data_IF_248394311202
#
_entry.id   IF_248394311202
#
_cell.length_a   1.000
_cell.length_b   1.000
_cell.length_c   1.000
_cell.angle_alpha   90.00
_cell.angle_beta   90.00
_cell.angle_gamma   90.00
#
_symmetry.space_group_name_H-M   'P 1'
#
loop_
_entity.id
_entity.type
_entity.pdbx_description
1 polymer ?
#
# COMPACT_ATOMS: atom_id res chain seq x y z
N UNK A 1 25.26 -4.60 -29.01
CA UNK A 1 24.24 -4.08 -30.37
C UNK A 1 22.75 -5.04 -30.42
N UNK A 2 22.40 -3.35 -30.59
CA UNK A 2 20.72 -3.26 -30.80
C UNK A 2 20.09 -4.41 -31.50
N UNK A 3 19.55 -5.12 -30.85
CA UNK A 3 18.52 -5.87 -32.21
C UNK A 3 17.99 -5.22 -33.02
N UNK A 4 18.14 -5.50 -34.61
CA UNK A 4 17.10 -4.99 -35.50
C UNK A 4 15.65 -4.63 -35.15
N UNK A 5 15.60 -5.57 -34.67
CA UNK A 5 13.99 -5.97 -34.52
C UNK A 5 13.81 -4.91 -33.43
N UNK A 6 14.30 -4.61 -32.24
CA UNK A 6 14.26 -3.36 -30.82
C UNK A 6 14.04 -1.93 -32.00
N UNK A 7 14.88 -1.79 -32.67
CA UNK A 7 15.09 -0.31 -33.55
C UNK A 7 13.65 0.10 -33.93
N UNK A 8 13.12 -1.43 -34.83
CA UNK A 8 12.03 -0.64 -35.76
C UNK A 8 10.55 -0.70 -34.84
N UNK A 9 10.68 -2.10 -33.88
CA UNK A 9 9.84 -1.97 -33.13
C UNK A 9 9.52 -0.29 -32.18
N UNK A 10 10.63 -0.16 -31.72
CA UNK A 10 11.42 0.94 -31.16
C UNK A 10 10.19 2.52 -31.91
N UNK A 11 10.85 2.77 -33.11
CA UNK A 11 10.08 3.76 -34.24
C UNK A 11 8.85 3.84 -34.38
N UNK A 12 8.24 2.64 -34.85
CA UNK A 12 6.73 2.73 -34.52
C UNK A 12 6.15 2.48 -33.74
N UNK A 13 6.25 1.97 -32.41
CA UNK A 13 5.94 2.62 -31.38
C UNK A 13 6.04 4.26 -31.45
N UNK A 14 7.08 5.14 -31.09
CA UNK A 14 7.07 6.36 -30.97
C UNK A 14 6.28 6.86 -32.00
N UNK A 15 5.79 6.76 -33.07
CA UNK A 15 4.93 6.82 -34.17
C UNK A 15 3.79 6.98 -33.51
N UNK A 16 2.97 5.67 -33.23
CA UNK A 16 1.76 5.56 -32.55
C UNK A 16 1.48 6.31 -31.02
N UNK A 17 2.68 6.02 -30.68
CA UNK A 17 2.33 6.80 -28.87
C UNK A 17 2.10 8.51 -29.18
N UNK A 18 3.19 9.20 -30.36
CA UNK A 18 3.17 10.72 -30.57
C UNK A 18 1.43 11.03 -31.10
N UNK A 19 1.10 9.96 -32.05
CA UNK A 19 -0.17 10.26 -32.50
C UNK A 19 -1.24 10.25 -31.50
N UNK A 20 -1.44 9.34 -30.32
CA UNK A 20 -2.19 10.01 -29.39
C UNK A 20 -1.94 9.86 -28.06
N UNK A 21 -0.90 10.77 -28.32
CA UNK A 21 -0.06 11.99 -26.96
C UNK A 21 0.35 11.68 -25.97
N UNK A 22 0.41 10.20 -25.79
CA UNK A 22 1.25 9.67 -25.09
C UNK A 22 2.26 9.48 -24.82
N UNK A 23 3.17 10.16 -25.27
CA UNK A 23 4.61 10.35 -25.14
C UNK A 23 5.20 10.38 -23.74
N UNK A 24 4.98 9.64 -23.32
CA UNK A 24 5.88 9.23 -22.12
C UNK A 24 6.95 8.03 -21.69
N UNK A 25 8.10 8.37 -21.76
CA UNK A 25 9.31 8.06 -21.68
C UNK A 25 9.05 6.24 -20.87
N UNK A 26 8.34 6.42 -19.87
CA UNK A 26 8.13 4.74 -19.04
C UNK A 26 6.78 4.13 -19.77
N UNK A 27 5.73 4.56 -20.68
CA UNK A 27 5.00 3.91 -21.15
C UNK A 27 5.95 3.33 -22.33
N UNK A 28 6.37 3.86 -23.01
CA UNK A 28 7.46 3.32 -24.24
C UNK A 28 8.42 2.10 -24.36
N UNK A 29 8.80 2.47 -23.12
CA UNK A 29 9.40 0.98 -22.64
C UNK A 29 8.66 -0.02 -22.10
N UNK A 30 7.44 -0.16 -21.47
CA UNK A 30 6.58 -0.76 -21.14
C UNK A 30 6.49 -1.22 -22.53
N UNK A 31 5.54 -0.98 -23.31
CA UNK A 31 5.06 -1.14 -24.44
C UNK A 31 6.16 -1.67 -25.36
N UNK A 32 7.40 -1.19 -25.36
CA UNK A 32 8.29 -1.61 -26.52
C UNK A 32 8.57 -3.08 -25.79
N UNK A 33 8.82 -3.29 -24.67
CA UNK A 33 9.41 -4.94 -23.86
C UNK A 33 7.93 -5.38 -24.09
N UNK A 34 6.67 -5.45 -24.07
CA UNK A 34 5.40 -5.88 -24.26
C UNK A 34 5.61 -6.09 -25.92
N UNK A 35 5.51 -5.26 -27.01
CA UNK A 35 5.51 -5.90 -28.24
C UNK A 35 6.49 -6.63 -29.07
N UNK A 36 7.70 -6.20 -28.35
CA UNK A 36 8.86 -6.87 -28.81
C UNK A 36 8.72 -8.55 -28.21
N UNK A 37 8.38 -9.03 -26.84
CA UNK A 37 7.88 -9.57 -26.66
C UNK A 37 7.41 -10.79 -27.34
N UNK A 38 5.77 -10.06 -27.28
CA UNK A 38 4.89 -11.01 -28.92
C UNK A 38 5.36 -11.28 -29.86
N UNK A 39 5.92 -9.88 -30.24
CA UNK A 39 6.58 -10.23 -31.66
C UNK A 39 7.46 -12.25 -31.75
N UNK A 40 8.16 -12.02 -30.79
CA UNK A 40 9.26 -12.61 -30.55
C UNK A 40 8.77 -14.12 -30.05
N UNK A 41 7.57 -14.67 -29.72
CA UNK A 41 6.71 -15.55 -29.53
C UNK A 41 6.09 -15.94 -30.43
N UNK A 42 5.26 -15.14 -31.29
CA UNK A 42 4.30 -15.29 -32.75
C UNK A 42 5.47 -15.83 -33.84
N UNK A 43 6.75 -15.28 -33.91
CA UNK A 43 7.90 -15.56 -34.50
C UNK A 43 8.64 -17.25 -34.59
N UNK A 44 8.52 -17.40 -33.17
CA UNK A 44 9.16 -18.54 -32.73
C UNK A 44 8.06 -20.05 -33.22
N UNK A 45 6.89 -19.34 -32.68
CA UNK A 45 5.53 -20.31 -33.33
C UNK A 45 5.48 -20.45 -34.77
N UNK A 46 6.29 -19.60 -36.08
CA UNK A 46 5.70 -19.52 -37.37
C UNK A 46 7.01 -20.80 -38.15
N UNK A 47 8.20 -20.38 -37.07
CA UNK A 47 9.23 -21.00 -38.11
C UNK A 47 10.33 -20.22 -38.50
N UNK A 48 11.33 -20.81 -39.17
CA UNK A 48 12.44 -20.18 -39.13
C UNK A 48 12.89 -19.78 -41.19
N UNK A 49 11.36 -20.21 -41.48
CA UNK A 49 11.77 -19.58 -42.98
C UNK A 49 11.29 -18.41 -43.69
N UNK A 50 10.75 -18.00 -42.86
CA UNK A 50 9.77 -16.64 -43.79
C UNK A 50 10.13 -15.15 -42.94
N UNK A 51 11.08 -15.10 -42.40
CA UNK A 51 11.71 -14.11 -41.50
C UNK A 51 11.22 -12.78 -41.68
N UNK A 52 11.32 -11.88 -42.37
CA UNK A 52 11.58 -10.39 -43.07
C UNK A 52 9.85 -10.17 -43.18
N UNK A 53 8.97 -10.77 -43.98
CA UNK A 53 7.96 -10.16 -44.55
C UNK A 53 6.81 -10.66 -43.44
N UNK A 54 7.34 -11.78 -42.78
CA UNK A 54 6.44 -11.82 -41.46
C UNK A 54 6.13 -11.25 -40.51
N UNK A 55 7.82 -11.01 -40.19
CA UNK A 55 8.04 -10.01 -38.97
C UNK A 55 7.03 -8.73 -39.40
N UNK A 56 7.16 -8.11 -40.17
CA UNK A 56 6.34 -6.60 -40.72
C UNK A 56 4.94 -7.01 -40.60
N UNK A 57 4.42 -7.94 -40.97
CA UNK A 57 3.03 -8.39 -40.77
C UNK A 57 2.46 -8.49 -39.22
N UNK A 58 3.03 -9.56 -38.50
CA UNK A 58 3.19 -9.65 -36.72
C UNK A 58 3.69 -8.32 -36.53
N UNK A 59 4.09 -7.77 -36.63
CA UNK A 59 4.69 -6.12 -36.19
C UNK A 59 3.06 -5.14 -36.17
N UNK A 60 2.62 -5.19 -37.51
CA UNK A 60 1.60 -4.52 -37.73
C UNK A 60 0.44 -4.92 -37.02
N UNK A 61 0.13 -5.91 -36.63
CA UNK A 61 -1.00 -6.97 -36.32
C UNK A 61 -0.34 -6.33 -34.65
N UNK A 62 0.49 -6.35 -34.30
CA UNK A 62 0.31 -6.36 -32.43
C UNK A 62 0.74 -4.37 -32.15
N UNK A 63 1.00 -4.25 -33.25
CA UNK A 63 0.59 -2.12 -33.11
C UNK A 63 -0.55 -1.66 -33.18
N UNK A 64 -1.81 -2.76 -34.24
CA UNK A 64 -3.07 -2.39 -34.68
C UNK A 64 -4.19 -2.89 -32.85
N UNK A 65 -3.23 -4.14 -32.73
CA UNK A 65 -4.15 -4.40 -31.51
C UNK A 65 -3.90 -3.43 -30.28
N UNK A 66 -2.38 -2.91 -30.24
CA UNK A 66 -2.19 -1.98 -29.18
C UNK A 66 -3.02 -0.56 -29.43
N UNK A 67 -3.20 -0.02 -30.71
CA UNK A 67 -3.49 1.10 -31.14
C UNK A 67 -5.65 1.16 -30.32
N UNK A 68 -5.87 -0.13 -30.72
CA UNK A 68 -7.38 -0.22 -30.45
C UNK A 68 -7.35 -0.22 -28.60
N UNK A 69 -6.56 -0.79 -28.39
CA UNK A 69 -6.37 -1.13 -26.84
C UNK A 69 -6.62 0.37 -26.19
N UNK A 70 -5.12 1.34 -26.66
CA UNK A 70 -5.32 2.45 -26.23
C UNK A 70 -6.33 3.32 -26.49
N UNK A 71 -7.05 2.97 -27.72
CA UNK A 71 -8.06 4.18 -27.98
C UNK A 71 -9.41 3.91 -27.06
N UNK A 72 -9.51 2.29 -26.76
CA UNK A 72 -10.66 2.08 -25.87
C UNK A 72 -10.51 2.68 -24.27
N UNK A 73 -9.28 2.61 -24.28
CA UNK A 73 -8.92 3.09 -22.55
C UNK A 73 -8.98 4.31 -22.70
N UNK A 74 -8.84 5.42 -23.47
CA UNK A 74 -9.14 6.97 -24.15
C UNK A 74 -10.37 7.27 -23.65
N UNK A 75 -11.70 6.00 -24.64
CA UNK A 75 -12.85 6.45 -24.61
C UNK A 75 -13.76 6.39 -23.51
N UNK A 76 -13.10 5.54 -22.52
CA UNK A 76 -13.58 5.15 -21.42
C UNK A 76 -12.91 6.25 -19.88
N UNK A 77 -12.32 6.68 -19.89
CA UNK A 77 -11.64 7.95 -18.96
C UNK A 77 -12.36 9.70 -19.60
N UNK A 78 -12.85 9.51 -20.63
CA UNK A 78 -13.53 10.70 -21.23
C UNK A 78 -14.81 10.55 -20.48
N UNK A 79 -15.83 9.43 -20.43
CA UNK A 79 -17.09 9.24 -19.52
C UNK A 79 -16.89 9.27 -18.31
N UNK A 80 -15.82 8.78 -17.44
CA UNK A 80 -15.50 9.68 -16.22
C UNK A 80 -15.15 10.89 -15.65
N UNK A 81 -14.66 11.44 -16.33
CA UNK A 81 -14.40 13.49 -16.57
C UNK A 81 -15.47 13.82 -16.88
N UNK A 82 -16.62 13.38 -17.02
CA UNK A 82 -17.71 14.48 -17.77
C UNK A 82 -18.49 14.38 -16.28
N UNK A 83 -18.66 13.72 -15.49
CA UNK A 83 -19.30 13.77 -14.32
C UNK A 83 -18.98 14.49 -12.90
N UNK A 84 -17.86 15.23 -13.16
CA UNK A 84 -17.40 15.68 -11.96
C UNK A 84 -17.21 16.93 -12.02
N UNK A 85 -17.26 17.94 -13.13
CA UNK A 85 -17.10 19.46 -13.59
C UNK A 85 -18.48 20.32 -12.88
N UNK A 86 -19.41 19.43 -12.45
CA UNK A 86 -21.06 20.19 -12.02
C UNK A 86 -20.69 20.28 -10.61
N UNK A 87 -19.79 20.27 -9.43
CA UNK A 87 -19.83 20.46 -7.85
C UNK A 87 -18.91 21.19 -7.70
N UNK A 88 -18.41 22.65 -7.97
CA UNK A 88 -17.26 22.93 -7.80
C UNK A 88 -17.74 24.91 -7.73
N UNK A 89 -18.92 25.38 -7.77
CA UNK A 89 -19.36 26.36 -7.31
C UNK A 89 -20.65 26.39 -6.46
N UNK A 90 -20.04 26.51 -4.95
CA UNK A 90 -20.52 27.00 -3.68
C UNK A 90 -19.80 26.51 -2.45
N UNK A 91 -19.35 27.36 -2.16
CA UNK A 91 -18.48 27.71 -0.81
C UNK A 91 -17.50 28.29 -0.31
N UNK A 92 -17.47 29.54 -0.68
CA UNK A 92 -16.72 31.01 -0.15
C UNK A 92 -17.44 31.83 0.84
N UNK A 93 -17.22 30.91 2.16
CA UNK A 93 -17.24 32.11 3.37
C UNK A 93 -16.65 31.38 4.36
N UNK A 94 -15.35 31.50 5.72
CA UNK A 94 -14.90 32.98 5.99
C UNK A 94 -14.54 32.91 7.41
N UNK A 95 -13.55 32.39 7.92
CA UNK A 95 -13.21 32.88 9.18
C UNK A 95 -13.90 32.91 10.70
N UNK A 96 -13.12 33.06 11.94
CA UNK A 96 -12.23 33.13 12.08
C UNK A 96 -11.52 32.06 13.94
N UNK A 97 -10.25 31.80 13.59
CA UNK A 97 -9.30 32.27 15.30
C UNK A 97 -9.82 32.46 16.30
N UNK A 98 -9.31 31.28 17.33
CA UNK A 98 -9.72 31.88 18.92
C UNK A 98 -8.44 30.72 19.77
N UNK A 99 -7.19 31.45 20.53
CA UNK A 99 -6.54 31.07 21.23
C UNK A 99 -6.84 30.89 22.72
N UNK A 100 -6.50 29.85 23.21
CA UNK A 100 -6.69 30.26 24.62
C UNK A 100 -5.71 28.93 25.12
N UNK A 101 -5.18 28.95 26.30
CA UNK A 101 -4.29 28.63 27.09
C UNK A 101 -5.15 28.32 28.28
N UNK A 102 -4.73 27.00 29.09
CA UNK A 102 -4.58 27.17 30.09
C UNK A 102 -3.87 25.46 30.96
N UNK A 103 -3.37 25.79 31.98
CA UNK A 103 -1.92 24.80 32.90
C UNK A 103 -2.77 23.82 33.58
N UNK A 104 -1.76 23.20 33.83
CA UNK A 104 -1.33 22.81 34.91
C UNK A 104 -2.64 22.29 36.23
N UNK A 105 -2.95 20.61 37.01
CA UNK A 105 -2.70 19.78 37.73
C UNK A 105 -2.64 18.53 38.07
N UNK A 106 -1.70 18.28 38.78
CA UNK A 106 -1.73 16.88 39.31
C UNK A 106 -2.75 16.46 40.21
N UNK A 107 -2.52 15.19 40.57
CA UNK A 107 -3.03 14.48 41.65
C UNK A 107 -3.00 13.35 41.71
N UNK A 108 -2.25 12.03 42.43
CA UNK A 108 -2.37 11.00 42.93
C UNK A 108 -3.23 9.57 42.81
N UNK A 109 -2.75 8.71 42.77
CA UNK A 109 -2.87 7.38 43.12
C UNK A 109 -3.45 7.11 44.33
N UNK A 110 -4.49 6.01 44.87
CA UNK A 110 -3.58 5.23 45.78
C UNK A 110 -4.04 3.76 45.24
N UNK A 111 -3.36 3.12 45.92
CA UNK A 111 -3.28 0.95 46.33
C UNK A 111 -4.42 0.80 47.01
N UNK A 112 -5.40 -0.42 46.98
CA UNK A 112 -5.57 -1.08 47.81
C UNK A 112 -6.69 -2.51 46.66
N UNK A 113 -6.39 -3.66 47.26
CA UNK A 113 -5.54 -4.20 48.65
C UNK A 113 -6.31 -5.17 48.70
N UNK A 114 -7.27 -6.33 48.67
CA UNK A 114 -8.10 -7.27 49.30
C UNK A 114 -8.33 -8.40 48.42
N UNK A 115 -7.81 -9.73 48.62
CA UNK A 115 -7.99 -10.67 48.45
C UNK A 115 -8.98 -11.36 49.36
N UNK A 116 -10.25 -12.24 49.06
CA UNK A 116 -10.53 -13.33 50.03
C UNK A 116 -11.11 -14.32 48.90
N UNK A 117 -11.09 -15.57 49.49
CA UNK A 117 -11.82 -16.79 49.05
C UNK A 117 -13.25 -16.82 49.58
N UNK A 118 -13.96 -18.15 48.85
CA UNK A 118 -15.41 -18.64 49.81
C UNK A 118 -15.81 -19.61 49.19
N UNK A 119 -15.27 -21.05 49.64
CA UNK A 119 -16.40 -22.27 49.64
C UNK A 119 -17.64 -22.71 48.80
N UNK A 120 -16.55 -23.82 48.05
CA UNK A 120 -17.94 -24.95 47.36
C UNK A 120 -18.93 -25.22 48.91
N UNK A 121 -20.00 -25.88 48.38
CA UNK A 121 -21.47 -26.51 48.59
C UNK A 121 -21.78 -27.71 47.97
N UNK A 122 -21.86 -28.62 48.76
CA UNK A 122 -21.96 -30.17 47.76
C UNK A 122 -23.54 -30.34 47.79
N UNK A 123 -23.30 -31.41 47.04
CA UNK A 123 -24.39 -32.73 46.44
C UNK A 123 -26.00 -32.07 47.63
N UNK A 124 -27.25 -32.39 46.74
CA UNK A 124 -28.07 -33.04 47.11
C UNK A 124 -29.30 -33.90 46.25
N UNK A 125 -29.27 -35.27 46.04
CA UNK A 125 -30.19 -36.00 45.42
C UNK A 125 -31.05 -36.28 45.16
N UNK A 126 -31.98 -36.54 44.29
CA UNK A 126 -33.72 -37.36 44.14
C UNK A 126 -34.76 -36.54 44.23
N UNK A 127 -35.52 -36.18 43.08
CA UNK A 127 -37.03 -36.77 42.91
C UNK A 127 -37.09 -36.99 42.16
N UNK A 128 -37.52 -37.89 40.93
CA UNK A 128 -37.98 -38.75 39.60
C UNK A 128 -39.82 -38.22 39.69
N UNK A 129 -40.04 -37.26 38.97
CA UNK A 129 -41.07 -37.55 38.02
C UNK A 129 -41.01 -37.29 36.44
N UNK A 130 -41.17 -38.08 36.12
CA UNK A 130 -41.44 -38.86 34.55
C UNK A 130 -42.59 -37.42 33.34
N UNK A 131 -42.32 -36.81 32.98
CA UNK A 131 -42.98 -35.99 31.96
C UNK A 131 -42.03 -35.99 30.90
N UNK A 132 -42.55 -35.98 29.74
CA UNK A 132 -42.96 -36.38 28.22
C UNK A 132 -41.11 -35.25 28.09
N UNK A 133 -40.53 -35.15 26.76
CA UNK A 133 -40.00 -34.48 26.40
C UNK A 133 -40.30 -33.48 25.94
N UNK A 134 -40.44 -32.53 26.12
CA UNK A 134 -40.41 -31.09 24.94
C UNK A 134 -39.45 -30.95 24.99
N UNK A 135 -39.01 -30.35 23.40
CA UNK A 135 -37.67 -30.42 23.12
C UNK A 135 -37.76 -29.15 23.39
N UNK A 136 -36.09 -28.58 23.82
CA UNK A 136 -35.84 -27.72 24.12
C UNK A 136 -35.54 -26.38 23.19
N UNK A 137 -36.26 -25.97 22.94
CA UNK A 137 -36.38 -24.64 22.36
C UNK A 137 -35.70 -23.54 23.17
N UNK A 138 -33.94 -23.84 22.96
CA UNK A 138 -33.15 -22.65 23.93
C UNK A 138 -32.20 -22.49 23.14
N UNK A 139 -31.90 -21.62 22.19
CA UNK A 139 -31.09 -21.05 22.04
C UNK A 139 -30.26 -21.18 23.22
N UNK A 140 -29.07 -21.69 23.33
CA UNK A 140 -27.76 -22.08 24.01
C UNK A 140 -26.80 -20.65 23.15
N UNK A 141 -26.67 -19.70 23.47
CA UNK A 141 -25.44 -18.98 23.21
C UNK A 141 -24.65 -19.67 23.44
N UNK A 142 -23.64 -20.56 22.13
CA UNK A 142 -22.27 -21.05 22.52
C UNK A 142 -21.57 -20.41 23.04
N UNK A 143 -20.98 -20.28 24.17
CA UNK A 143 -20.09 -19.71 25.10
C UNK A 143 -18.75 -19.68 24.20
N UNK A 144 -18.48 -18.69 23.35
CA UNK A 144 -17.35 -19.27 22.63
C UNK A 144 -16.10 -19.09 23.55
N UNK A 145 -14.79 -20.17 23.37
CA UNK A 145 -14.13 -20.03 24.25
C UNK A 145 -13.11 -18.73 24.54
N UNK A 146 -12.48 -18.86 25.56
CA UNK A 146 -11.90 -17.90 25.39
C UNK A 146 -10.35 -17.99 24.13
N UNK A 147 -9.85 -19.16 23.76
CA UNK A 147 -9.24 -18.76 22.38
C UNK A 147 -10.02 -18.61 20.98
N UNK A 148 -11.41 -19.20 21.07
CA UNK A 148 -12.12 -18.66 20.16
C UNK A 148 -12.13 -16.91 20.05
N UNK A 149 -12.33 -16.20 21.31
CA UNK A 149 -12.22 -14.91 21.13
C UNK A 149 -11.07 -14.09 20.69
N UNK A 150 -9.66 -14.94 21.55
CA UNK A 150 -8.48 -14.12 21.25
C UNK A 150 -8.01 -14.39 19.03
N UNK A 151 -8.71 -15.27 19.11
CA UNK A 151 -8.95 -15.65 17.31
C UNK A 151 -9.49 -14.43 16.80
N UNK A 152 -11.12 -14.22 17.05
CA UNK A 152 -11.69 -13.54 16.57
C UNK A 152 -11.22 -11.98 16.81
N UNK A 153 -9.98 -11.70 17.76
CA UNK A 153 -9.72 -9.94 18.13
C UNK A 153 -8.04 -10.39 17.42
N UNK A 154 -7.62 -11.50 16.67
CA UNK A 154 -6.37 -11.49 15.88
C UNK A 154 -6.61 -11.08 14.44
N UNK A 155 -8.07 -11.73 14.30
CA UNK A 155 -8.26 -11.59 12.97
C UNK A 155 -8.08 -10.52 12.07
N UNK A 156 -8.78 -9.59 12.02
CA UNK A 156 -8.14 -7.64 11.72
C UNK A 156 -6.65 -7.54 11.39
N UNK A 157 -5.96 -8.23 12.67
CA UNK A 157 -4.17 -7.71 12.62
C UNK A 157 -3.54 -8.62 11.34
N UNK A 158 -4.49 -10.10 11.24
CA UNK A 158 -3.80 -10.94 10.70
C UNK A 158 -3.67 -10.38 8.66
N UNK A 159 -5.15 -9.83 8.77
CA UNK A 159 -5.69 -9.32 7.57
C UNK A 159 -4.80 -7.98 6.87
N UNK A 160 -4.27 -7.14 8.01
CA UNK A 160 -4.07 -6.29 7.59
C UNK A 160 -2.03 -6.44 7.36
N UNK A 161 -1.46 -7.54 8.05
CA UNK A 161 -0.65 -8.22 7.72
C UNK A 161 -0.35 -8.79 6.64
N UNK A 162 -0.83 -9.56 5.70
CA UNK A 162 -0.79 -10.03 4.70
C UNK A 162 -1.11 -9.61 3.77
N UNK A 163 -2.31 -8.57 3.23
CA UNK A 163 -2.60 -7.89 2.33
C UNK A 163 -2.29 -6.60 2.34
N UNK A 164 -2.24 -5.48 3.80
CA UNK A 164 -1.93 -4.52 3.45
C UNK A 164 -0.64 -4.15 3.39
N UNK A 165 0.05 -4.52 4.30
CA UNK A 165 1.23 -4.67 4.48
C UNK A 165 2.57 -4.52 3.68
N UNK A 166 1.93 -6.48 3.33
CA UNK A 166 2.26 -6.90 1.95
C UNK A 166 2.52 -6.07 0.31
N UNK A 167 1.41 -5.38 0.08
CA UNK A 167 0.64 -4.57 -0.75
C UNK A 167 1.22 -3.21 -0.85
N UNK A 168 1.66 -2.69 0.54
CA UNK A 168 2.28 -1.48 0.76
C UNK A 168 3.63 -1.79 0.11
N UNK A 169 4.57 -3.00 0.43
CA UNK A 169 5.68 -3.35 0.36
C UNK A 169 6.33 -2.89 1.69
N UNK A 170 6.04 -2.93 3.06
CA UNK A 170 6.32 -2.49 4.06
C UNK A 170 7.21 -3.81 4.21
N UNK A 171 6.45 -5.25 4.38
CA UNK A 171 6.96 -6.57 4.77
C UNK A 171 6.88 -7.45 3.84
N UNK A 172 7.66 -8.34 3.79
CA UNK A 172 7.49 -9.59 2.44
C UNK A 172 6.77 -10.52 3.40
N UNK A 173 5.70 -11.20 2.69
CA UNK A 173 4.77 -12.59 2.95
C UNK A 173 5.42 -13.00 3.88
N UNK A 174 6.68 -13.57 3.39
CA UNK A 174 7.18 -14.61 4.71
C UNK A 174 7.78 -14.08 6.23
N UNK A 175 7.82 -12.62 5.79
CA UNK A 175 7.91 -11.93 7.32
C UNK A 175 6.41 -11.64 7.79
N UNK A 176 5.63 -11.47 6.89
CA UNK A 176 4.47 -11.56 7.61
C UNK A 176 3.82 -13.00 7.99
N UNK A 177 3.99 -13.81 7.55
CA UNK A 177 3.43 -15.15 8.42
C UNK A 177 4.46 -15.27 9.40
N UNK A 178 5.47 -15.22 9.56
CA UNK A 178 6.22 -15.54 10.80
C UNK A 178 6.02 -14.76 11.77
N UNK A 179 5.10 -13.19 11.50
CA UNK A 179 4.67 -12.31 12.63
C UNK A 179 3.71 -12.88 13.11
N UNK A 180 2.39 -12.98 12.20
CA UNK A 180 1.03 -14.13 12.31
C UNK A 180 1.80 -15.20 12.83
N UNK A 181 2.80 -16.05 12.79
CA UNK A 181 2.96 -17.33 13.85
C UNK A 181 3.31 -17.01 14.95
N UNK A 182 4.44 -15.33 15.71
CA UNK A 182 4.40 -15.08 16.12
C UNK A 182 3.35 -14.29 17.62
N UNK A 183 2.44 -14.51 16.86
CA UNK A 183 1.16 -14.00 17.53
C UNK A 183 0.43 -15.00 19.06
N UNK A 184 1.05 -16.40 18.37
CA UNK A 184 0.27 -17.48 19.15
C UNK A 184 0.77 -17.67 20.25
N UNK A 185 -0.02 -17.91 21.59
CA UNK A 185 0.58 -17.75 23.00
C UNK A 185 0.88 -16.37 23.56
N UNK A 186 0.66 -15.24 22.60
CA UNK A 186 0.36 -14.15 23.47
C UNK A 186 -0.84 -13.09 23.29
N UNK A 187 -1.18 -12.42 24.44
CA UNK A 187 -2.56 -10.97 24.12
C UNK A 187 -2.45 -10.67 22.79
N UNK A 188 -3.57 -10.50 22.75
CA UNK A 188 -3.92 -9.19 21.07
C UNK A 188 -2.96 -8.17 21.41
N UNK A 189 -2.84 -7.41 22.09
CA UNK A 189 -2.21 -6.17 22.71
C UNK A 189 -0.61 -6.20 22.57
N UNK A 190 -0.30 -7.32 23.29
CA UNK A 190 1.47 -7.83 23.75
C UNK A 190 1.52 -8.29 22.19
N UNK A 191 0.80 -9.07 21.24
CA UNK A 191 1.09 -8.93 20.21
C UNK A 191 1.38 -8.13 19.00
N UNK A 192 0.11 -7.12 19.23
CA UNK A 192 0.38 -6.31 18.25
C UNK A 192 1.43 -4.80 18.54
N UNK A 193 1.90 -5.15 20.14
CA UNK A 193 2.87 -4.26 20.10
C UNK A 193 4.82 -4.76 19.32
N UNK A 194 4.62 -6.01 19.51
CA UNK A 194 6.05 -6.64 19.16
C UNK A 194 5.99 -6.31 17.37
N UNK A 195 4.76 -6.44 16.92
CA UNK A 195 4.13 -6.37 15.66
C UNK A 195 4.52 -4.45 14.96
N UNK A 196 4.42 -3.79 15.73
CA UNK A 196 4.35 -2.77 15.65
C UNK A 196 6.03 -2.11 15.73
N UNK A 197 6.58 -2.49 16.88
CA UNK A 197 8.02 -2.49 17.26
C UNK A 197 8.78 -3.03 15.58
N UNK A 198 8.69 -3.90 15.43
CA UNK A 198 9.17 -4.54 13.93
C UNK A 198 9.04 -3.63 12.62
N UNK A 199 7.84 -3.27 12.80
CA UNK A 199 7.14 -2.41 11.27
C UNK A 199 7.83 -0.83 11.59
N UNK A 200 7.90 -0.06 12.85
CA UNK A 200 8.60 0.89 12.61
C UNK A 200 10.03 0.69 12.51
N UNK A 201 10.41 -0.45 12.74
CA UNK A 201 12.22 -0.21 12.36
C UNK A 201 12.08 0.02 10.91
N UNK A 202 11.44 -1.60 10.56
CA UNK A 202 11.41 -1.76 8.58
C UNK A 202 10.98 -0.52 8.18
N UNK A 203 10.21 0.10 8.54
CA UNK A 203 9.43 1.86 8.23
C UNK A 203 11.21 2.73 7.91
N UNK A 204 11.25 2.77 9.43
CA UNK A 204 13.06 3.55 9.48
C UNK A 204 13.58 2.98 8.68
N UNK A 205 14.22 2.19 8.06
CA UNK A 205 15.33 1.47 7.49
C UNK A 205 15.14 1.81 5.88
N UNK A 206 13.41 1.63 5.75
CA UNK A 206 13.13 2.14 3.91
C UNK A 206 12.83 3.56 3.64
N UNK A 207 12.75 4.52 4.82
CA UNK A 207 12.82 5.87 4.84
C UNK A 207 14.26 6.21 4.40
N UNK A 208 15.26 5.66 5.50
CA UNK A 208 16.56 5.90 5.16
C UNK A 208 16.80 5.24 3.77
N UNK A 209 16.70 4.85 3.34
CA UNK A 209 16.74 3.94 1.58
C UNK A 209 16.45 5.01 0.60
N UNK A 210 15.48 5.45 1.37
CA UNK A 210 14.86 6.72 -0.02
C UNK A 210 15.35 8.02 0.36
N UNK A 211 15.88 8.24 1.46
CA UNK A 211 16.50 9.65 1.83
C UNK A 211 18.15 9.33 1.21
N UNK A 212 18.56 8.21 1.32
CA UNK A 212 19.74 8.10 0.47
C UNK A 212 19.90 8.05 -1.32
N UNK A 213 18.27 7.21 -1.66
CA UNK A 213 18.27 7.79 -2.85
C UNK A 213 17.80 8.69 -3.70
N UNK A 214 17.18 9.29 -3.15
CA UNK A 214 16.68 10.68 -3.49
C UNK A 214 17.33 11.83 -2.49
N UNK A 215 18.34 12.25 -3.46
CA UNK A 215 19.24 13.19 -3.07
C UNK A 215 18.61 14.73 -3.40
N UNK A 216 17.83 15.47 -2.32
CA UNK A 216 17.08 16.74 -2.19
C UNK A 216 15.49 16.46 -2.86
N UNK A 217 15.62 14.82 -2.06
CA UNK A 217 13.70 14.90 -1.71
C UNK A 217 13.02 15.43 -0.75
N UNK A 218 11.62 14.97 -0.99
CA UNK A 218 11.00 15.66 -0.04
C UNK A 218 11.47 15.91 1.56
N UNK A 219 12.24 14.61 1.94
CA UNK A 219 12.60 14.80 2.99
C UNK A 219 14.00 15.06 3.18
N UNK A 220 14.72 15.75 2.63
CA UNK A 220 16.42 16.25 2.31
C UNK A 220 16.59 17.16 3.87
N UNK A 221 15.87 18.16 4.17
CA UNK A 221 15.90 18.94 5.35
C UNK A 221 15.80 17.64 6.40
N UNK A 222 16.99 18.13 7.47
CA UNK A 222 17.02 17.74 8.56
C UNK A 222 15.87 17.74 9.78
N UNK A 223 15.51 18.93 9.66
CA UNK A 223 13.90 19.20 10.53
C UNK A 223 12.94 18.02 9.91
N UNK A 224 12.23 18.06 8.41
CA UNK A 224 11.45 17.28 7.55
C UNK A 224 12.12 15.87 8.44
N UNK A 225 13.13 15.45 8.27
CA UNK A 225 13.40 13.84 8.79
C UNK A 225 13.38 13.83 10.17
N UNK A 226 13.57 14.61 10.88
CA UNK A 226 13.38 14.81 12.55
C UNK A 226 11.76 14.47 13.21
N UNK A 227 11.31 15.12 12.07
CA UNK A 227 9.64 15.15 12.22
C UNK A 227 9.10 13.51 11.72
N UNK A 228 9.52 13.19 10.77
CA UNK A 228 9.15 11.92 9.99
C UNK A 228 9.63 10.66 11.48
N UNK A 229 10.66 11.08 11.80
CA UNK A 229 11.09 10.10 12.89
C UNK A 229 10.08 10.14 13.98
N UNK A 230 9.85 11.53 14.88
CA UNK A 230 8.86 11.60 15.49
C UNK A 230 7.62 10.34 15.58
N UNK A 231 6.85 11.16 13.85
CA UNK A 231 5.60 10.47 14.00
C UNK A 231 5.77 8.97 13.62
N UNK A 232 6.96 8.47 13.34
CA UNK A 232 6.91 6.81 13.56
C UNK A 232 6.99 6.08 14.82
N UNK A 233 7.61 6.89 16.13
CA UNK A 233 7.73 6.69 17.26
C UNK A 233 6.20 6.80 17.83
N UNK A 234 5.65 7.77 16.93
CA UNK A 234 4.10 8.50 17.52
C UNK A 234 3.12 7.06 17.20
N UNK A 235 3.83 6.85 16.44
CA UNK A 235 2.60 5.60 15.81
C UNK A 235 2.23 4.34 16.61
N UNK A 236 1.36 4.24 17.66
CA UNK A 236 0.91 3.22 17.92
C UNK A 236 0.19 1.94 17.97
N UNK A 237 -0.27 1.84 16.19
CA UNK A 237 -1.13 0.65 16.38
C UNK A 237 -0.37 0.44 14.74
N UNK A 238 -0.89 -0.90 14.45
CA UNK A 238 -0.33 -1.21 12.83
C UNK A 238 -0.91 -0.73 12.08
N UNK A 239 -2.45 0.24 11.90
CA UNK A 239 -3.06 1.03 11.27
C UNK A 239 -2.56 2.46 11.12
N UNK A 240 -1.91 3.08 12.34
CA UNK A 240 -1.22 3.87 12.09
C UNK A 240 0.16 3.94 11.31
N UNK A 241 1.11 3.09 11.42
CA UNK A 241 2.28 2.71 10.70
C UNK A 241 1.79 2.55 9.31
N UNK A 242 0.93 1.74 9.15
CA UNK A 242 0.51 1.89 7.77
C UNK A 242 -0.09 2.91 7.04
N UNK A 243 -0.70 3.24 7.32
CA UNK A 243 -0.90 4.94 6.61
C UNK A 243 -0.05 5.68 6.83
N UNK A 244 1.13 6.26 7.60
CA UNK A 244 2.21 6.84 7.37
C UNK A 244 3.35 5.99 6.43
N UNK A 245 3.39 4.89 6.13
CA UNK A 245 4.10 4.22 5.27
C UNK A 245 3.43 4.40 3.53
N UNK A 246 1.74 4.40 3.46
CA UNK A 246 1.32 5.12 2.16
C UNK A 246 1.78 6.30 2.18
N UNK A 247 1.66 6.98 3.06
CA UNK A 247 1.83 8.47 2.95
C UNK A 247 3.58 9.26 2.66
N UNK A 248 4.13 7.92 2.92
CA UNK A 248 5.66 7.93 2.72
C UNK A 248 6.04 7.38 0.99
N UNK A 249 5.45 6.40 1.12
CA UNK A 249 5.38 5.91 -0.16
C UNK A 249 5.16 6.61 -1.22
N UNK A 250 3.77 7.55 -1.11
CA UNK A 250 3.30 8.64 -2.06
C UNK A 250 3.96 9.37 -2.50
N UNK A 251 4.53 10.42 -1.06
CA UNK A 251 5.44 11.48 -0.98
C UNK A 251 6.63 11.14 -1.92
N UNK A 252 7.41 9.95 -2.06
CA UNK A 252 8.40 9.71 -2.43
C UNK A 252 8.37 9.18 -3.88
N UNK A 253 6.80 8.32 -4.14
CA UNK A 253 6.92 8.29 -5.73
C UNK A 253 6.42 9.66 -6.58
N UNK A 254 5.53 10.54 -5.44
CA UNK A 254 6.11 12.24 -5.96
C UNK A 254 6.70 12.78 -6.70
N UNK A 255 7.45 12.82 -5.72
CA UNK A 255 8.68 13.39 -5.48
C UNK A 255 9.35 12.94 -7.07
N UNK A 256 9.61 11.36 -7.19
CA UNK A 256 10.41 10.65 -8.10
C UNK A 256 9.56 10.94 -9.45
N UNK A 257 8.23 11.13 -9.89
CA UNK A 257 7.35 11.75 -10.97
C UNK A 257 7.53 13.47 -11.53
N UNK A 258 7.90 14.11 -10.30
CA UNK A 258 8.49 15.35 -10.87
C UNK A 258 10.27 15.49 -11.04
N UNK A 259 10.91 14.96 -10.19
CA UNK A 259 12.20 15.21 -10.31
C UNK A 259 12.82 13.96 -11.20
N UNK A 260 12.77 12.85 -11.45
CA UNK A 260 12.58 11.78 -12.47
C UNK A 260 12.36 11.48 -13.88
N UNK A 261 11.77 12.71 -13.95
CA UNK A 261 10.88 13.09 -15.53
C UNK A 261 12.43 13.36 -16.25
N UNK A 262 13.30 13.77 -16.41
CA UNK A 262 15.06 13.74 -16.06
C UNK A 262 15.76 12.67 -17.00
N UNK A 263 15.36 11.59 -17.06
CA UNK A 263 16.20 10.61 -17.55
C UNK A 263 16.70 10.73 -18.72
N UNK A 264 17.88 10.78 -19.18
CA UNK A 264 18.92 11.19 -20.73
C UNK A 264 18.89 12.63 -20.70
N UNK A 265 17.96 13.51 -20.04
CA UNK A 265 19.11 15.15 -20.57
C UNK A 265 18.65 15.06 -19.48
N UNK A 266 18.79 15.38 -18.08
CA UNK A 266 19.26 15.49 -16.59
C UNK A 266 20.65 15.87 -16.74
N UNK A 267 21.53 15.95 -17.97
CA UNK A 267 22.66 16.41 -17.93
C UNK A 267 22.92 18.27 -17.68
N UNK A 268 21.47 18.93 -17.41
CA UNK A 268 21.69 20.02 -17.44
C UNK A 268 20.63 20.53 -16.38
N UNK A 269 20.94 19.72 -15.43
CA UNK A 269 20.01 20.76 -14.20
C UNK A 269 20.70 21.95 -13.49
N UNK A 270 20.50 23.39 -13.88
CA UNK A 270 21.09 24.33 -13.42
C UNK A 270 21.51 24.59 -12.31
N UNK A 271 23.05 24.26 -12.09
CA UNK A 271 23.20 24.88 -10.30
C UNK A 271 22.91 26.21 -10.20
N UNK A 272 21.24 26.22 -9.63
CA UNK A 272 21.32 27.70 -8.90
C UNK A 272 22.52 28.09 -7.95
N UNK A 273 23.68 28.68 -8.70
CA UNK A 273 24.61 29.79 -7.66
C UNK A 273 23.23 30.58 -7.10
N UNK A 274 23.05 30.55 -5.92
CA UNK A 274 22.90 31.69 -4.63
C UNK A 274 24.16 32.81 -5.01
N UNK A 275 23.69 33.82 -5.79
CA UNK A 275 24.49 34.99 -5.21
C UNK A 275 23.92 35.78 -4.31
N UNK A 276 25.08 35.94 -3.13
CA UNK A 276 25.06 36.62 -1.81
C UNK A 276 24.77 38.23 -2.62
N UNK A 277 24.23 39.02 -2.04
CA UNK A 277 24.10 40.60 -1.56
C UNK A 277 24.20 40.75 -0.14
#
# INVERSE_FOLDING_TARGET
MSDAIEVNVTGRLMLLLTRQHLLDNRSLSLYQCAVSEAVRRRLADVGAQGMSADFERLLDEQLALLERALGARAANNADETAHVVFADELGRQGLPEAAVASDDAAVANPESGASEEVQRVEENEATLTRRAPRAPSGYVPTVKSMEEKLQDERKPIQSLLREDCVRVGLIDGNVAKRLIQGMTGKTSQQAEQDIVEHLRQTLQDQVKTFIRKAKGGPWADPRTQEDLRKDIHAARSVRSILMLARQVVKEYQLWQRENHRGGILGLFSPRKRIVQR
#
